data_IF_037888710952
#
_entry.id   IF_037888710952
#
_cell.length_a   1.000
_cell.length_b   1.000
_cell.length_c   1.000
_cell.angle_alpha   90.00
_cell.angle_beta   90.00
_cell.angle_gamma   90.00
#
_symmetry.space_group_name_H-M   'P 1'
#
loop_
_entity.id
_entity.type
_entity.pdbx_description
1 polymer ?
#
# COMPACT_ATOMS: atom_id res chain seq x y z
N UNK A 1 -7.49 9.09 -11.65
CA UNK A 1 -7.85 10.37 -11.69
C UNK A 1 -9.29 9.74 -11.02
N UNK A 2 -10.63 9.03 -11.06
CA UNK A 2 -11.47 8.81 -10.87
C UNK A 2 -11.53 8.40 -9.32
N UNK A 3 -10.90 7.62 -8.67
CA UNK A 3 -10.57 7.01 -7.36
C UNK A 3 -10.47 8.37 -6.26
N UNK A 4 -9.42 9.54 -6.53
CA UNK A 4 -9.05 10.36 -5.86
C UNK A 4 -10.39 11.43 -5.91
N UNK A 5 -11.27 12.01 -6.61
CA UNK A 5 -12.50 12.92 -6.55
C UNK A 5 -13.55 11.59 -6.43
N UNK A 6 -13.84 10.56 -6.02
CA UNK A 6 -15.06 9.71 -5.52
C UNK A 6 -14.15 9.90 -3.96
N UNK A 7 -12.81 9.23 -3.53
CA UNK A 7 -12.49 9.23 -2.02
C UNK A 7 -12.79 10.63 -1.67
N UNK A 8 -12.68 11.61 -2.24
CA UNK A 8 -12.83 13.26 -1.40
C UNK A 8 -14.04 13.45 -1.26
N UNK A 9 -15.47 12.25 -1.59
CA UNK A 9 -16.72 12.87 -1.40
C UNK A 9 -16.68 11.65 -0.65
N UNK A 10 -16.24 10.84 0.29
CA UNK A 10 -16.89 9.67 1.00
C UNK A 10 -16.18 10.06 2.43
N UNK A 11 -14.99 10.91 2.44
CA UNK A 11 -14.04 11.17 3.59
C UNK A 11 -14.85 12.52 4.45
N UNK A 12 -15.73 12.67 3.99
CA UNK A 12 -16.95 13.78 4.75
C UNK A 12 -17.61 13.24 5.88
N UNK A 13 -17.83 11.88 5.68
CA UNK A 13 -18.97 10.85 6.64
C UNK A 13 -18.32 9.68 7.23
N UNK A 14 -16.80 9.12 6.40
CA UNK A 14 -16.58 8.00 7.25
C UNK A 14 -15.02 8.08 7.78
N UNK A 15 -15.24 7.58 9.08
CA UNK A 15 -13.71 7.33 9.33
C UNK A 15 -12.96 6.29 8.88
N UNK A 16 -11.78 6.77 7.95
CA UNK A 16 -10.61 5.53 7.74
C UNK A 16 -10.81 3.93 7.86
N UNK A 17 -10.93 3.71 9.58
CA UNK A 17 -11.09 2.53 9.19
C UNK A 17 -12.48 1.49 8.88
N UNK A 18 -13.57 2.71 8.48
CA UNK A 18 -14.84 2.14 7.76
C UNK A 18 -14.23 1.95 6.12
N UNK A 19 -13.51 2.60 5.39
CA UNK A 19 -13.34 2.71 4.41
C UNK A 19 -12.61 1.15 4.10
N UNK A 20 -11.15 1.26 5.14
CA UNK A 20 -10.26 -0.08 5.23
C UNK A 20 -10.92 -1.60 5.59
N UNK A 21 -12.04 -1.31 6.38
CA UNK A 21 -12.99 -3.09 6.21
C UNK A 21 -13.60 -3.08 5.06
N UNK A 22 -14.37 -1.91 4.79
CA UNK A 22 -14.95 -2.30 3.49
C UNK A 22 -13.81 -2.67 2.32
N UNK A 23 -13.12 -2.54 2.17
CA UNK A 23 -12.17 -2.69 1.39
C UNK A 23 -11.45 -4.47 1.60
N UNK A 24 -11.16 -4.78 2.76
CA UNK A 24 -10.77 -5.83 3.22
C UNK A 24 -12.36 -7.06 2.88
N UNK A 25 -13.23 -6.60 3.24
CA UNK A 25 -14.54 -7.04 3.17
C UNK A 25 -14.59 -7.23 1.26
N UNK A 26 -14.41 -6.32 0.69
CA UNK A 26 -15.02 -6.97 -1.06
C UNK A 26 -14.05 -7.40 -1.34
N UNK A 27 -12.22 -7.42 -0.86
CA UNK A 27 -11.86 -8.37 -1.64
C UNK A 27 -11.73 -9.91 -1.01
N UNK A 28 -12.01 -10.08 0.49
CA UNK A 28 -12.30 -11.63 1.33
C UNK A 28 -13.73 -12.19 0.27
N UNK A 29 -14.76 -11.02 0.25
CA UNK A 29 -15.81 -11.84 -0.71
C UNK A 29 -15.45 -11.73 -1.78
N UNK A 30 -14.77 -11.45 -2.46
CA UNK A 30 -14.53 -11.99 -4.10
C UNK A 30 -13.24 -12.64 -4.35
N UNK A 31 -12.34 -12.92 -3.48
CA UNK A 31 -10.97 -13.99 -3.31
C UNK A 31 -11.64 -15.29 -2.59
N UNK A 32 -12.31 -15.05 -1.86
CA UNK A 32 -13.46 -16.58 -1.13
C UNK A 32 -13.20 -17.28 -2.10
N UNK A 33 -14.44 -17.24 -3.22
CA UNK A 33 -15.03 -18.26 -4.13
C UNK A 33 -13.81 -18.54 -5.08
N UNK A 34 -13.32 -17.61 -5.76
CA UNK A 34 -11.79 -17.94 -6.22
C UNK A 34 -10.59 -18.89 -5.44
N UNK A 35 -10.73 -18.64 -4.40
CA UNK A 35 -10.00 -19.44 -3.64
C UNK A 35 -10.36 -20.88 -2.90
N UNK A 36 -11.65 -20.52 -2.52
CA UNK A 36 -12.09 -21.88 -2.75
C UNK A 36 -12.13 -23.23 -3.86
N UNK A 37 -12.19 -22.64 -4.89
CA UNK A 37 -12.50 -23.20 -6.52
C UNK A 37 -10.78 -23.90 -6.28
N UNK A 38 -9.77 -22.65 -6.44
CA UNK A 38 -8.64 -23.87 -6.36
C UNK A 38 -7.88 -24.30 -5.07
N UNK A 39 -8.43 -24.48 -3.67
CA UNK A 39 -8.91 -25.01 -2.62
C UNK A 39 -8.89 -26.30 -3.17
N UNK A 40 -10.29 -26.54 -4.10
CA UNK A 40 -10.53 -28.03 -4.09
C UNK A 40 -9.59 -29.32 -4.66
N UNK A 41 -9.11 -28.56 -4.91
CA UNK A 41 -7.93 -29.17 -5.95
C UNK A 41 -6.33 -29.11 -5.51
N UNK A 42 -5.99 -28.84 -3.90
CA UNK A 42 -4.86 -28.09 -3.76
C UNK A 42 -4.68 -29.14 -2.66
N UNK A 43 -3.17 -29.56 -2.52
CA UNK A 43 -2.51 -30.58 -1.13
C UNK A 43 -2.12 -29.62 -0.25
N UNK A 44 -2.95 -29.05 0.46
CA UNK A 44 -2.40 -28.29 1.85
C UNK A 44 -1.63 -29.17 2.61
N UNK A 45 -1.38 -30.67 2.62
CA UNK A 45 -0.45 -31.29 3.09
C UNK A 45 1.10 -30.92 2.29
N UNK A 46 1.20 -30.35 1.18
CA UNK A 46 2.36 -30.46 0.69
C UNK A 46 3.18 -28.70 1.52
N UNK A 47 2.07 -28.23 2.32
CA UNK A 47 2.74 -26.94 2.53
C UNK A 47 3.21 -27.03 3.63
N UNK A 48 4.47 -26.80 4.18
CA UNK A 48 5.06 -26.49 5.29
C UNK A 48 4.16 -26.09 6.41
N UNK A 49 3.96 -26.57 8.08
CA UNK A 49 3.34 -25.59 8.79
C UNK A 49 4.25 -23.86 9.25
N UNK A 50 5.27 -23.92 8.78
CA UNK A 50 5.90 -22.57 8.98
C UNK A 50 5.39 -21.62 7.67
N UNK A 51 4.68 -21.93 6.87
CA UNK A 51 4.42 -21.00 5.75
C UNK A 51 3.08 -20.29 6.09
N UNK A 52 2.66 -21.25 6.59
CA UNK A 52 1.23 -21.42 7.17
C UNK A 52 1.18 -19.43 8.05
N UNK A 53 2.06 -20.06 9.01
CA UNK A 53 2.50 -18.69 9.89
C UNK A 53 3.01 -17.79 9.32
N UNK A 54 3.62 -17.33 8.41
CA UNK A 54 4.25 -16.37 7.68
C UNK A 54 3.10 -15.92 6.87
N UNK A 55 1.60 -16.82 6.08
CA UNK A 55 0.85 -16.29 5.39
C UNK A 55 -0.09 -15.35 6.29
N UNK A 56 -0.54 -16.01 8.02
CA UNK A 56 -1.34 -15.48 8.84
C UNK A 56 -0.64 -14.06 9.16
N UNK A 57 0.76 -13.91 9.21
CA UNK A 57 1.11 -13.08 9.75
C UNK A 57 1.49 -11.70 8.34
N UNK A 58 1.32 -12.02 6.83
CA UNK A 58 1.43 -11.52 6.27
C UNK A 58 0.31 -10.50 6.01
N UNK A 59 -1.12 -11.68 6.10
CA UNK A 59 -2.40 -10.97 6.07
C UNK A 59 -2.45 -10.23 7.48
N UNK A 60 -2.05 -10.14 8.55
CA UNK A 60 -2.10 -9.09 9.48
C UNK A 60 -1.10 -8.14 9.10
N UNK A 61 -0.34 -8.18 8.73
CA UNK A 61 0.54 -6.92 8.23
C UNK A 61 -0.18 -6.07 7.27
N UNK A 62 -0.31 -7.02 5.71
CA UNK A 62 -1.04 -5.91 4.68
C UNK A 62 -2.18 -5.53 5.44
N UNK A 63 -3.38 -5.85 6.18
CA UNK A 63 -4.88 -5.21 6.50
C UNK A 63 -4.83 -4.49 7.86
N UNK A 64 -4.32 -4.98 9.48
CA UNK A 64 -4.50 -4.52 10.63
C UNK A 64 -3.32 -3.56 10.87
N UNK A 65 -1.87 -3.77 10.69
CA UNK A 65 -1.13 -3.01 11.30
C UNK A 65 -0.75 -1.58 9.83
N UNK A 66 -1.07 -1.82 8.91
CA UNK A 66 -1.02 -1.43 7.87
C UNK A 66 -1.82 -0.14 8.06
N UNK A 67 -3.11 -0.26 8.48
CA UNK A 67 -4.55 0.36 8.39
C UNK A 67 -4.50 1.22 9.63
N UNK A 68 -3.86 0.44 10.93
CA UNK A 68 -3.04 0.91 12.57
C UNK A 68 -2.00 2.52 12.21
N UNK A 69 -1.29 1.82 11.34
CA UNK A 69 0.13 2.53 11.32
C UNK A 69 -0.65 3.94 10.37
N UNK A 70 -1.30 3.66 9.46
CA UNK A 70 -2.18 5.00 8.42
C UNK A 70 -2.43 5.88 9.49
N UNK A 71 -3.54 5.42 10.43
CA UNK A 71 -3.96 6.07 11.17
C UNK A 71 -3.61 6.82 12.21
N UNK A 72 -2.72 6.43 12.61
CA UNK A 72 -1.76 6.74 13.97
C UNK A 72 -0.74 7.70 12.98
N UNK A 73 -0.07 7.86 11.94
CA UNK A 73 0.80 8.62 11.10
C UNK A 73 0.06 9.85 10.95
N UNK A 74 -1.24 9.57 9.88
CA UNK A 74 -2.13 10.88 10.13
C UNK A 74 -2.60 11.40 11.17
N UNK A 75 -2.59 11.44 12.28
CA UNK A 75 -2.80 12.19 13.57
C UNK A 75 -1.49 12.85 14.13
N UNK A 76 -0.15 12.20 13.67
CA UNK A 76 0.47 12.87 14.05
C UNK A 76 1.77 14.01 13.17
N UNK A 77 1.01 13.52 11.72
CA UNK A 77 1.68 14.59 10.60
C UNK A 77 0.78 15.64 10.00
N UNK A 78 0.98 16.71 10.28
CA UNK A 78 0.13 17.90 9.59
C UNK A 78 0.22 17.49 7.90
N UNK A 79 -1.04 17.64 7.38
CA UNK A 79 -1.48 17.08 5.39
C UNK A 79 -0.61 17.65 4.94
N UNK A 80 -0.22 19.13 4.93
CA UNK A 80 0.98 19.65 3.98
C UNK A 80 2.35 18.77 3.78
N UNK A 81 2.61 17.92 4.78
CA UNK A 81 3.66 16.97 4.43
C UNK A 81 3.54 15.31 4.18
N UNK A 82 2.19 15.15 3.99
CA UNK A 82 1.95 13.82 2.80
C UNK A 82 2.34 13.54 1.93
N UNK A 83 3.01 14.54 1.08
CA UNK A 83 3.57 14.83 -0.55
C UNK A 83 5.30 13.95 -0.07
N UNK A 84 5.72 14.48 1.35
CA UNK A 84 6.99 13.53 1.51
C UNK A 84 6.77 12.41 1.62
N UNK A 85 5.92 11.22 2.00
CA UNK A 85 5.46 10.12 2.45
C UNK A 85 5.19 9.71 1.07
N UNK A 86 4.90 9.86 0.04
CA UNK A 86 4.41 9.44 -0.92
C UNK A 86 6.01 9.10 -1.67
N UNK A 87 7.11 9.69 -1.63
CA UNK A 87 8.29 9.48 -1.87
C UNK A 87 8.91 8.71 -0.99
N UNK A 88 8.74 8.61 0.14
CA UNK A 88 9.20 7.57 0.89
C UNK A 88 8.83 6.50 0.39
N UNK A 89 7.98 5.96 -0.01
CA UNK A 89 7.21 4.62 -0.83
C UNK A 89 8.27 3.85 -1.77
N UNK A 90 8.47 4.66 -2.47
CA UNK A 90 9.37 3.85 -3.47
C UNK A 90 10.87 3.73 -3.02
N UNK A 91 11.32 4.48 -1.84
CA UNK A 91 12.75 4.52 -1.71
C UNK A 91 12.93 2.96 -0.55
N UNK A 92 11.86 3.23 0.55
CA UNK A 92 11.67 1.67 0.95
C UNK A 92 11.15 0.75 0.77
N UNK A 93 10.66 1.10 -0.23
CA UNK A 93 10.39 -0.48 -0.88
C UNK A 93 11.60 -0.87 -2.22
N UNK A 94 12.71 0.04 -2.63
CA UNK A 94 13.82 -0.26 -3.11
C UNK A 94 14.99 -0.93 -2.03
N UNK A 95 14.95 -0.20 -1.01
CA UNK A 95 15.84 -0.23 -0.27
C UNK A 95 15.68 -1.72 0.63
N UNK A 96 14.34 -2.47 0.36
CA UNK A 96 14.17 -3.80 1.11
C UNK A 96 14.20 -4.50 -0.08
N UNK A 97 14.07 -4.22 -1.10
CA UNK A 97 14.38 -5.48 -2.25
C UNK A 97 15.87 -5.70 -1.93
N UNK A 98 16.57 -4.46 -1.92
CA UNK A 98 18.16 -4.65 -1.64
C UNK A 98 18.75 -5.41 -0.57
N UNK A 99 18.36 -5.03 0.56
CA UNK A 99 18.65 -5.38 1.63
C UNK A 99 18.29 -6.62 2.27
N UNK A 100 17.18 -6.98 1.95
CA UNK A 100 16.49 -8.25 2.39
C UNK A 100 16.03 -9.47 1.22
N UNK A 101 15.69 -8.93 0.56
CA UNK A 101 15.67 -9.68 -0.86
C UNK A 101 17.39 -10.08 -1.79
N UNK A 102 18.34 -9.28 -1.35
CA UNK A 102 19.64 -9.37 -2.25
C UNK A 102 19.52 -8.75 -3.62
N UNK A 103 18.75 -8.01 -4.14
CA UNK A 103 18.34 -7.50 -5.10
C UNK A 103 19.64 -6.87 -5.79
N UNK A 104 20.68 -6.67 -7.12
CA UNK A 104 21.25 -5.88 -7.74
C UNK A 104 20.56 -5.03 -8.20
N UNK A 105 20.32 -4.08 -7.71
CA UNK A 105 20.04 -2.75 -8.75
C UNK A 105 20.69 -2.47 -10.29
N UNK A 106 20.58 -3.14 -10.88
CA UNK A 106 20.54 -2.29 -12.51
C UNK A 106 20.51 -0.66 -12.41
N UNK A 107 21.23 -0.69 -13.55
CA UNK A 107 21.39 1.21 -14.00
C UNK A 107 20.15 1.31 -14.13
N UNK A 108 19.61 0.24 -15.03
CA UNK A 108 17.57 0.86 -15.52
C UNK A 108 17.22 1.04 -14.29
N UNK A 109 17.23 0.19 -13.47
CA UNK A 109 16.03 0.08 -11.75
C UNK A 109 16.68 1.45 -11.36
N UNK A 110 18.05 2.13 -11.09
CA UNK A 110 17.96 3.13 -10.92
C UNK A 110 17.77 4.28 -11.28
N UNK A 111 17.88 4.72 -12.60
CA UNK A 111 17.46 5.28 -13.81
C UNK A 111 15.49 5.66 -13.58
N UNK A 112 14.80 4.25 -13.34
CA UNK A 112 13.35 4.02 -13.23
C UNK A 112 13.20 5.18 -11.92
N UNK A 113 13.86 4.84 -10.38
CA UNK A 113 13.84 5.18 -9.15
C UNK A 113 14.06 7.14 -9.65
N UNK A 114 15.01 7.49 -9.55
CA UNK A 114 15.46 8.25 -10.19
C UNK A 114 14.02 9.13 -10.63
N UNK A 115 13.66 8.77 -12.00
CA UNK A 115 12.64 8.89 -13.21
C UNK A 115 11.26 9.13 -11.96
N UNK A 116 11.06 7.87 -11.40
CA UNK A 116 10.19 8.09 -9.80
C UNK A 116 9.87 9.06 -9.09
N UNK A 117 11.26 9.16 -8.76
CA UNK A 117 11.34 10.19 -7.65
C UNK A 117 10.84 12.20 -7.90
N UNK A 118 11.67 12.04 -9.42
CA UNK A 118 11.80 13.85 -10.12
C UNK A 118 9.84 13.67 -10.22
N UNK A 119 9.36 12.72 -10.55
CA UNK A 119 8.11 12.59 -10.89
C UNK A 119 7.08 13.05 -9.69
N UNK A 120 7.01 12.27 -8.62
CA UNK A 120 6.85 13.00 -7.28
C UNK A 120 6.81 13.94 -6.54
N UNK A 121 8.74 14.13 -6.70
CA UNK A 121 8.43 15.88 -6.65
C UNK A 121 7.82 16.81 -7.38
N UNK A 122 7.58 17.28 -8.80
CA UNK A 122 6.96 18.25 -9.39
C UNK A 122 5.49 17.89 -9.11
N UNK A 123 4.79 16.47 -8.33
CA UNK A 123 3.47 16.34 -8.56
C UNK A 123 3.36 16.71 -7.05
N UNK A 124 4.50 17.23 -5.72
CA UNK A 124 4.24 17.73 -4.64
C UNK A 124 4.78 19.15 -4.51
N UNK A 125 5.33 19.77 -5.62
CA UNK A 125 5.78 21.18 -5.43
C UNK A 125 4.27 21.90 -5.57
N UNK A 126 3.93 22.53 -4.34
CA UNK A 126 2.69 23.64 -4.01
C UNK A 126 2.57 24.53 -5.65
N UNK A 127 1.69 23.92 -6.35
CA UNK A 127 1.05 24.18 -7.26
C UNK A 127 0.53 26.10 -6.69
N UNK A 128 1.00 26.85 -7.61
CA UNK A 128 1.03 28.13 -7.08
C UNK A 128 -0.43 28.57 -7.39
N UNK A 129 -0.49 29.29 -6.50
CA UNK A 129 -1.72 29.52 -5.63
C UNK A 129 -1.99 30.67 -6.25
N UNK A 130 -3.35 30.26 -7.45
CA UNK A 130 -4.37 31.04 -8.29
C UNK A 130 -5.36 32.33 -7.70
N UNK A 131 -4.59 33.17 -7.50
CA UNK A 131 -5.53 34.39 -6.74
C UNK A 131 -6.09 34.82 -7.88
N UNK A 132 -6.93 34.53 -7.88
CA UNK A 132 -8.40 35.57 -8.21
C UNK A 132 -9.91 35.72 -7.38
#
# INVERSE_FOLDING_TARGET
ASYAVIGKKLTGSLSAKRIASLINLWGFALMTPLGLYLALDFNFGAVPPHTWILLVFYGLAASVWTVWLWMTGLQTVPAARAGVFTVMLPITAALTGVLFLGERMGGLQIGALCAALTGVVLATLPGRTEKT
#
